data_IF_980891685498
#
_entry.id   IF_980891685498
#
_cell.length_a   1.000
_cell.length_b   1.000
_cell.length_c   1.000
_cell.angle_alpha   90.00
_cell.angle_beta   90.00
_cell.angle_gamma   90.00
#
_symmetry.space_group_name_H-M   'P 1'
#
loop_
_entity.id
_entity.type
_entity.pdbx_description
1 polymer ?
#
# COMPACT_ATOMS: atom_id res chain seq x y z
N UNK A 1 25.37 -12.01 6.80
CA UNK A 1 24.20 -11.09 6.62
C UNK A 1 22.88 -11.48 6.27
N UNK A 2 21.84 -11.51 6.81
CA UNK A 2 20.55 -11.89 6.20
C UNK A 2 20.08 -11.25 4.73
N UNK A 3 19.84 -11.63 3.53
CA UNK A 3 19.44 -11.08 2.48
C UNK A 3 18.38 -10.48 3.06
N UNK A 4 18.38 -8.17 2.60
CA UNK A 4 16.77 -7.93 2.94
C UNK A 4 16.11 -8.76 2.07
N UNK A 5 14.77 -8.87 2.18
CA UNK A 5 13.66 -9.72 1.27
C UNK A 5 13.36 -8.21 0.33
N UNK A 6 13.25 -8.87 -0.63
CA UNK A 6 12.81 -7.92 -1.75
C UNK A 6 11.37 -7.68 -1.69
N UNK A 7 11.04 -6.09 -1.54
CA UNK A 7 9.43 -5.93 -1.62
C UNK A 7 8.73 -6.79 -2.65
N UNK A 8 7.81 -7.70 -2.52
CA UNK A 8 6.95 -8.23 -3.66
C UNK A 8 5.68 -7.02 -4.24
N UNK A 9 5.57 -7.34 -5.26
CA UNK A 9 4.05 -6.36 -5.63
C UNK A 9 2.92 -7.30 -5.51
N UNK A 10 1.55 -6.63 -4.51
CA UNK A 10 0.55 -7.24 -5.22
C UNK A 10 -0.23 -5.67 -5.53
N UNK A 11 -1.19 -6.63 -6.47
CA UNK A 11 -2.33 -5.29 -7.15
C UNK A 11 -3.47 -5.28 -6.92
N UNK A 12 -3.77 -6.45 -5.77
CA UNK A 12 -5.55 -6.50 -5.56
C UNK A 12 -5.17 -6.51 -4.06
N UNK A 13 -5.88 -5.56 -3.20
CA UNK A 13 -6.54 -5.78 -1.82
C UNK A 13 -7.55 -6.68 -1.71
N UNK A 14 -7.60 -8.01 -1.11
CA UNK A 14 -8.56 -8.21 -1.67
C UNK A 14 -9.77 -7.82 -0.55
N UNK A 15 -10.95 -7.84 -1.22
CA UNK A 15 -12.29 -7.47 -0.52
C UNK A 15 -12.76 -8.01 0.58
N UNK A 16 -12.54 -9.42 0.59
CA UNK A 16 -12.68 -9.95 2.15
C UNK A 16 -11.26 -10.65 2.44
N UNK A 17 -10.94 -10.65 4.04
CA UNK A 17 -9.95 -10.97 4.29
C UNK A 17 -10.14 -12.46 4.91
N UNK A 18 -11.11 -13.00 5.21
CA UNK A 18 -10.95 -13.91 5.83
C UNK A 18 -12.09 -14.25 5.62
N UNK A 19 -12.11 -16.23 5.11
CA UNK A 19 -12.85 -17.11 4.53
C UNK A 19 -13.53 -18.05 5.85
N UNK A 20 -14.69 -18.29 5.99
CA UNK A 20 -15.65 -18.89 7.61
C UNK A 20 -15.72 -20.87 7.27
N UNK A 21 -15.71 -21.77 7.22
CA UNK A 21 -15.82 -22.78 7.25
C UNK A 21 -17.52 -22.73 7.67
N UNK A 22 -18.54 -23.18 6.75
CA UNK A 22 -20.08 -23.32 7.53
C UNK A 22 -20.28 -24.11 8.28
N UNK A 23 -21.13 -24.03 8.97
CA UNK A 23 -21.90 -24.76 9.80
C UNK A 23 -20.70 -25.28 11.12
N UNK A 24 -19.54 -24.88 11.60
CA UNK A 24 -18.80 -24.74 12.56
C UNK A 24 -18.73 -23.74 13.31
N UNK A 25 -18.55 -23.90 14.42
CA UNK A 25 -18.95 -23.06 15.76
C UNK A 25 -17.23 -22.68 15.87
N UNK A 26 -16.37 -23.84 16.03
CA UNK A 26 -15.00 -23.64 16.58
C UNK A 26 -13.91 -24.04 15.36
N UNK A 27 -13.22 -23.19 14.91
CA UNK A 27 -12.00 -23.32 14.01
C UNK A 27 -10.86 -22.96 13.97
N UNK A 28 -9.89 -23.53 13.72
CA UNK A 28 -8.33 -22.97 13.97
C UNK A 28 -8.30 -22.45 12.59
N UNK A 29 -7.24 -21.00 12.53
CA UNK A 29 -7.20 -19.91 11.21
C UNK A 29 -5.63 -20.64 10.44
N UNK A 30 -5.56 -20.44 9.18
CA UNK A 30 -4.13 -21.07 8.54
C UNK A 30 -4.58 -18.91 7.18
N UNK A 31 -3.32 -18.65 7.93
CA UNK A 31 -2.89 -17.60 7.63
C UNK A 31 -2.56 -17.65 6.53
N UNK A 32 -2.63 -17.13 5.16
CA UNK A 32 -2.59 -17.02 3.92
C UNK A 32 -2.28 -15.68 3.56
N UNK A 33 -1.12 -15.52 3.07
CA UNK A 33 -0.09 -14.61 3.05
C UNK A 33 -0.53 -13.86 1.73
N UNK A 34 -0.61 -12.26 1.46
CA UNK A 34 -0.92 -11.49 0.00
C UNK A 34 0.18 -11.79 -0.87
N UNK A 35 0.99 -12.04 -0.36
CA UNK A 35 1.93 -12.69 -1.75
C UNK A 35 1.08 -14.00 -2.25
N UNK A 36 1.12 -14.97 -0.89
CA UNK A 36 0.44 -16.45 -1.43
C UNK A 36 -1.19 -16.41 -2.36
N UNK A 37 -1.80 -15.17 -1.75
CA UNK A 37 -3.02 -14.85 -2.00
C UNK A 37 -2.90 -14.37 -3.93
N UNK A 38 -2.10 -13.02 -4.34
CA UNK A 38 -1.46 -12.91 -5.43
C UNK A 38 -1.39 -14.18 -6.17
N UNK A 39 -0.13 -14.80 -6.01
CA UNK A 39 0.41 -15.76 -6.70
C UNK A 39 -0.90 -16.84 -7.21
N UNK A 40 -1.63 -17.35 -6.13
CA UNK A 40 -2.93 -18.12 -6.53
C UNK A 40 -4.02 -17.19 -7.44
N UNK A 41 -4.27 -16.14 -7.14
CA UNK A 41 -4.66 -15.12 -8.56
C UNK A 41 -4.14 -15.33 -9.67
N UNK A 42 -3.05 -14.73 -9.57
CA UNK A 42 -2.33 -14.63 -11.09
C UNK A 42 -2.33 -15.68 -11.72
N UNK A 43 -1.70 -17.20 -11.01
CA UNK A 43 -1.75 -18.11 -11.67
C UNK A 43 -3.03 -19.12 -12.07
N UNK A 44 -3.47 -19.59 -11.05
CA UNK A 44 -4.62 -20.39 -10.76
C UNK A 44 -6.02 -19.90 -11.07
N UNK A 45 -6.15 -18.62 -11.25
CA UNK A 45 -7.25 -17.80 -11.38
C UNK A 45 -7.03 -17.06 -12.53
N UNK A 46 -6.21 -16.14 -13.36
CA UNK A 46 -6.17 -15.57 -13.98
C UNK A 46 -5.50 -16.27 -15.15
N UNK A 47 -4.61 -17.24 -15.17
CA UNK A 47 -4.51 -17.99 -15.81
C UNK A 47 -3.05 -18.09 -16.53
N UNK A 48 -2.31 -17.19 -16.06
CA UNK A 48 -1.19 -16.65 -16.37
C UNK A 48 -0.07 -17.79 -16.12
N UNK A 49 1.17 -17.85 -17.06
CA UNK A 49 1.80 -18.71 -16.88
C UNK A 49 2.90 -18.17 -15.59
N UNK A 50 3.96 -19.04 -15.15
CA UNK A 50 4.69 -18.99 -13.94
C UNK A 50 5.63 -17.70 -14.05
N UNK A 51 5.92 -17.72 -15.48
CA UNK A 51 6.97 -16.68 -15.96
C UNK A 51 6.41 -15.20 -16.24
N UNK A 52 5.05 -15.20 -16.39
CA UNK A 52 4.31 -13.71 -16.36
C UNK A 52 4.06 -13.28 -15.51
N UNK A 53 3.71 -14.54 -14.09
CA UNK A 53 3.08 -13.93 -12.61
C UNK A 53 4.39 -13.58 -12.37
N UNK A 54 5.90 -14.13 -12.50
CA UNK A 54 6.77 -13.63 -11.64
C UNK A 54 7.68 -12.27 -12.03
N UNK A 55 6.84 -11.86 -13.13
CA UNK A 55 7.75 -10.90 -13.82
C UNK A 55 6.53 -9.56 -13.33
N UNK A 56 5.01 -9.66 -12.76
CA UNK A 56 3.92 -9.07 -12.75
C UNK A 56 4.06 -8.61 -11.14
N UNK A 57 4.51 -9.66 -10.49
CA UNK A 57 5.18 -9.63 -9.05
C UNK A 57 6.40 -9.20 -8.38
N UNK A 58 7.20 -8.77 -9.53
CA UNK A 58 8.74 -8.48 -9.31
C UNK A 58 9.75 -9.52 -8.66
N UNK A 59 9.51 -10.69 -8.68
CA UNK A 59 10.16 -11.85 -8.24
C UNK A 59 10.61 -12.44 -9.58
N UNK A 60 11.34 -14.01 -8.73
CA UNK A 60 12.45 -14.58 -9.77
C UNK A 60 10.79 -15.83 -9.76
N UNK A 61 10.90 -16.69 -10.87
CA UNK A 61 10.17 -17.87 -11.14
C UNK A 61 10.25 -19.12 -10.17
N UNK A 62 11.55 -19.27 -9.39
CA UNK A 62 11.55 -20.39 -8.40
C UNK A 62 11.15 -19.81 -7.01
N UNK A 63 10.68 -18.34 -6.75
CA UNK A 63 10.28 -17.39 -5.71
C UNK A 63 8.81 -17.85 -5.55
N UNK A 64 7.87 -17.37 -6.69
CA UNK A 64 6.83 -17.61 -7.62
C UNK A 64 6.56 -19.55 -7.05
N UNK A 65 7.03 -20.41 -7.68
CA UNK A 65 6.75 -21.56 -7.59
C UNK A 65 6.71 -21.98 -5.68
N UNK A 66 7.77 -21.51 -5.40
CA UNK A 66 7.52 -21.45 -3.92
C UNK A 66 6.23 -21.38 -2.98
N UNK A 67 5.89 -19.98 -3.72
CA UNK A 67 4.88 -19.30 -3.08
C UNK A 67 3.62 -20.01 -3.03
N UNK A 68 3.31 -20.45 -4.80
CA UNK A 68 2.41 -21.90 -5.31
C UNK A 68 2.41 -22.26 -4.42
N UNK A 69 3.48 -23.26 -4.29
CA UNK A 69 3.28 -24.69 -3.39
C UNK A 69 2.85 -24.38 -2.01
N UNK A 70 3.73 -23.46 -1.62
CA UNK A 70 2.80 -23.11 0.00
C UNK A 70 1.28 -22.44 0.55
N UNK A 71 1.18 -21.38 -0.60
CA UNK A 71 -0.17 -21.47 -0.45
C UNK A 71 -1.11 -22.22 -1.18
N UNK A 72 -1.10 -23.61 -2.11
CA UNK A 72 -1.87 -24.41 -2.78
C UNK A 72 -1.91 -25.53 -1.55
N UNK A 73 -0.95 -25.72 -0.73
CA UNK A 73 -0.77 -26.45 0.62
C UNK A 73 -2.02 -25.57 1.78
N UNK A 74 -1.68 -24.65 2.13
CA UNK A 74 -2.70 -24.39 2.92
C UNK A 74 -3.85 -24.16 2.46
N UNK A 75 -4.27 -24.05 1.31
CA UNK A 75 -5.94 -24.07 1.18
C UNK A 75 -6.38 -25.40 1.17
N UNK A 76 -5.55 -26.48 0.33
CA UNK A 76 -5.92 -27.63 0.76
C UNK A 76 -6.16 -27.91 1.87
N UNK A 77 -5.18 -27.74 3.27
CA UNK A 77 -5.27 -27.93 4.26
C UNK A 77 -6.93 -27.52 5.16
N UNK A 78 -7.01 -26.48 4.73
CA UNK A 78 -8.35 -25.35 4.73
C UNK A 78 -9.40 -26.39 4.74
N UNK A 79 -9.65 -26.95 3.23
CA UNK A 79 -10.72 -27.65 2.96
C UNK A 79 -10.87 -28.80 3.10
N UNK A 80 -9.44 -29.56 2.96
CA UNK A 80 -9.59 -31.04 3.96
C UNK A 80 -10.35 -30.71 5.34
N UNK A 81 -9.79 -30.44 6.44
CA UNK A 81 -9.71 -30.12 7.66
C UNK A 81 -11.01 -29.19 8.28
N UNK A 82 -11.44 -28.07 7.67
CA UNK A 82 -12.48 -27.36 7.84
C UNK A 82 -11.70 -25.75 8.57
N UNK A 83 -11.17 -25.65 8.20
CA UNK A 83 -10.38 -24.81 8.85
C UNK A 83 -10.53 -23.21 8.37
N UNK A 84 -10.64 -21.41 9.18
CA UNK A 84 -10.66 -20.75 8.69
C UNK A 84 -9.25 -20.27 7.13
N UNK A 85 -9.59 -19.77 6.47
CA UNK A 85 -8.87 -19.09 5.52
C UNK A 85 -8.58 -17.17 6.04
N UNK A 86 -7.27 -16.87 6.89
CA UNK A 86 -7.20 -15.46 6.98
C UNK A 86 -6.00 -15.26 5.92
N UNK A 87 -6.60 -14.32 4.96
CA UNK A 87 -5.57 -13.53 4.46
C UNK A 87 -4.51 -11.80 4.77
N UNK A 88 -3.43 -12.07 5.81
CA UNK A 88 -2.89 -11.32 6.33
C UNK A 88 -0.92 -11.48 6.42
N UNK A 89 -0.28 -10.53 6.10
CA UNK A 89 0.47 -10.24 6.48
C UNK A 89 1.63 -10.57 4.95
N UNK A 90 2.85 -10.22 4.86
CA UNK A 90 3.65 -10.44 4.33
C UNK A 90 4.36 -8.99 3.93
N UNK A 91 5.56 -9.00 3.56
CA UNK A 91 6.52 -7.84 3.16
C UNK A 91 6.27 -7.47 1.63
N UNK A 92 4.81 -6.41 1.12
CA UNK A 92 4.36 -6.00 0.28
C UNK A 92 4.67 -5.28 -0.61
N UNK A 93 4.10 -4.18 -1.46
CA UNK A 93 4.23 -3.05 -2.22
C UNK A 93 2.84 -3.46 -3.16
N UNK A 94 1.88 -2.02 -2.81
CA UNK A 94 0.87 -2.21 -4.00
C UNK A 94 1.25 -1.56 -5.51
N UNK A 95 1.04 -2.45 -6.08
CA UNK A 95 1.42 -2.16 -7.83
C UNK A 95 0.14 -1.28 -8.38
N UNK A 96 0.90 0.40 -8.08
CA UNK A 96 -0.53 1.63 -8.71
C UNK A 96 -0.07 2.57 -7.37
N UNK A 97 0.28 2.37 -6.29
CA UNK A 97 1.45 3.16 -5.42
C UNK A 97 2.45 3.89 -6.57
N UNK A 98 1.97 4.48 -7.64
CA UNK A 98 2.98 5.43 -8.54
C UNK A 98 3.66 6.33 -6.87
N UNK A 99 4.88 5.82 -6.77
CA UNK A 99 5.82 7.21 -7.12
C UNK A 99 5.92 7.65 -7.86
N UNK A 100 5.39 8.04 -8.71
CA UNK A 100 5.10 9.34 -9.76
C UNK A 100 6.63 9.79 -9.80
N UNK A 101 7.53 8.44 -10.42
CA UNK A 101 8.62 9.19 -11.52
C UNK A 101 8.56 10.09 -12.89
N UNK A 102 7.56 11.01 -12.49
CA UNK A 102 6.89 11.11 -13.48
C UNK A 102 7.79 12.71 -13.62
N UNK A 103 8.39 12.87 -14.79
CA UNK A 103 9.26 14.45 -15.25
C UNK A 103 7.70 15.17 -15.59
N UNK A 104 7.61 15.53 -14.51
CA UNK A 104 6.66 16.68 -14.40
C UNK A 104 7.22 18.44 -15.19
N UNK A 105 7.73 18.51 -16.46
CA UNK A 105 7.32 19.66 -16.77
C UNK A 105 6.34 20.59 -16.16
N UNK A 106 6.94 21.40 -15.47
CA UNK A 106 5.94 22.99 -15.41
C UNK A 106 5.26 23.13 -14.05
N UNK A 107 5.34 23.47 -12.95
CA UNK A 107 3.83 23.93 -12.26
C UNK A 107 4.15 23.90 -10.89
N UNK A 108 5.64 25.50 -10.83
CA UNK A 108 5.50 26.01 -9.62
C UNK A 108 7.19 26.19 -8.94
N UNK A 109 7.44 27.51 -8.72
CA UNK A 109 8.29 28.21 -7.36
C UNK A 109 7.90 27.88 -6.28
N UNK A 110 7.13 26.74 -5.63
CA UNK A 110 6.84 26.31 -4.46
C UNK A 110 8.42 26.46 -3.41
N UNK A 111 8.68 27.35 -2.89
CA UNK A 111 9.26 27.72 -1.44
C UNK A 111 8.57 26.61 -0.73
N UNK A 112 9.33 25.59 -0.22
CA UNK A 112 9.76 24.60 0.04
C UNK A 112 8.61 24.94 1.71
N UNK A 113 8.30 23.53 2.63
CA UNK A 113 7.76 23.46 3.36
C UNK A 113 7.99 24.28 4.68
N UNK A 114 8.83 25.07 4.33
CA UNK A 114 9.59 26.38 5.51
C UNK A 114 8.98 27.93 4.59
N UNK A 115 9.12 28.63 5.89
CA UNK A 115 8.74 30.47 5.49
C UNK A 115 7.62 30.50 6.30
N UNK A 116 7.56 32.14 6.26
CA UNK A 116 6.77 32.81 7.20
C UNK A 116 5.23 33.29 6.74
N UNK A 117 4.64 32.82 7.08
CA UNK A 117 3.18 34.32 6.33
C UNK A 117 2.80 35.32 7.07
N UNK A 118 2.75 35.89 6.40
CA UNK A 118 2.94 37.19 6.83
C UNK A 118 1.26 38.00 6.06
N UNK A 119 1.06 38.39 7.43
CA UNK A 119 -0.41 39.77 7.20
C UNK A 119 0.07 40.92 6.11
N UNK A 120 -0.63 41.44 4.80
CA UNK A 120 -0.63 42.20 4.61
C UNK A 120 -0.85 43.23 5.03
N UNK A 121 -1.81 43.81 6.08
CA UNK A 121 -2.32 44.53 6.37
C UNK A 121 -1.52 45.53 7.18
N UNK A 122 -1.18 44.43 8.53
CA UNK A 122 0.02 45.18 9.34
C UNK A 122 1.67 44.33 9.28
N UNK A 123 1.43 43.64 8.59
CA UNK A 123 3.42 42.85 8.34
C UNK A 123 3.24 41.57 9.69
N UNK A 124 2.25 41.45 10.70
CA UNK A 124 2.50 40.33 11.47
C UNK A 124 3.13 38.89 10.51
N UNK A 125 4.00 38.13 11.51
CA UNK A 125 4.57 37.32 10.89
C UNK A 125 4.18 35.93 11.54
N UNK A 126 4.40 34.56 11.11
CA UNK A 126 3.92 33.42 11.68
C UNK A 126 4.74 32.43 10.64
N UNK A 127 5.31 31.60 10.90
CA UNK A 127 6.08 30.26 11.10
C UNK A 127 4.77 29.48 10.06
N UNK A 128 5.09 29.02 9.10
CA UNK A 128 4.11 28.52 7.71
C UNK A 128 3.96 27.30 8.31
N UNK A 129 2.88 26.56 8.58
CA UNK A 129 2.26 25.23 8.77
C UNK A 129 2.39 24.46 7.77
N UNK A 130 2.74 23.35 7.71
CA UNK A 130 2.85 22.07 6.61
C UNK A 130 1.23 21.57 6.68
N UNK A 131 1.10 21.71 5.49
CA UNK A 131 -0.21 21.65 5.17
C UNK A 131 -1.41 22.42 5.32
N UNK A 132 -1.65 23.05 5.65
CA UNK A 132 -2.13 24.80 5.64
C UNK A 132 -1.55 25.98 4.73
N UNK A 133 -2.40 25.97 3.78
CA UNK A 133 -2.08 27.30 2.68
C UNK A 133 -2.26 28.48 3.67
N UNK A 134 -0.85 29.39 3.53
CA UNK A 134 -1.26 30.97 4.87
C UNK A 134 -2.20 31.76 4.48
N UNK A 135 -3.70 31.47 3.55
CA UNK A 135 -4.45 32.08 3.71
C UNK A 135 -5.84 31.62 4.54
N UNK A 136 -5.56 30.19 4.47
CA UNK A 136 -6.65 29.45 5.62
C UNK A 136 -5.94 29.95 6.71
N UNK A 137 -4.81 31.03 7.18
CA UNK A 137 -4.89 31.29 8.76
C UNK A 137 -4.98 33.20 9.08
N UNK A 138 -5.96 33.08 9.93
CA UNK A 138 -6.32 34.34 10.05
C UNK A 138 -5.72 35.11 11.48
N UNK A 139 -4.98 36.90 10.74
CA UNK A 139 -4.13 37.47 11.31
C UNK A 139 -4.55 37.63 13.17
N UNK A 140 -3.79 37.27 13.84
CA UNK A 140 -4.24 37.38 15.53
C UNK A 140 -4.35 39.04 15.58
N UNK A 141 -3.39 39.66 14.79
CA UNK A 141 -3.39 41.07 15.04
C UNK A 141 -4.58 42.67 14.69
N UNK A 142 -5.37 41.55 13.16
CA UNK A 142 -6.45 42.43 12.30
C UNK A 142 -7.43 41.44 11.44
N UNK A 143 -7.13 40.19 12.01
CA UNK A 143 -8.08 39.44 11.12
C UNK A 143 -8.47 39.04 9.57
N UNK A 144 -7.10 39.73 8.88
CA UNK A 144 -6.98 39.59 7.56
C UNK A 144 -6.51 38.29 7.25
N UNK A 145 -6.43 37.68 6.42
CA UNK A 145 -6.20 36.58 5.52
C UNK A 145 -4.66 36.68 5.50
N UNK A 146 -3.62 35.84 5.82
CA UNK A 146 -2.02 35.66 5.65
C UNK A 146 -1.66 35.57 4.53
N UNK A 147 -0.66 35.96 4.04
CA UNK A 147 -0.33 35.78 2.61
C UNK A 147 1.28 34.78 2.76
N UNK A 148 1.37 33.78 1.82
CA UNK A 148 3.03 33.42 2.09
C UNK A 148 4.19 34.89 1.56
N UNK A 149 5.25 35.32 2.58
CA UNK A 149 5.80 36.12 2.23
C UNK A 149 7.55 35.10 2.01
#
# INVERSE_FOLDING_TARGET
MPRPRRCRRIWMEPEVDIFLPGGVSNFEEIILTFDEHEALRLVDKDGLSQEEAAKKMNISQPTLSRLLRSARAKVATAITTGRAIRIEGGVYEMAGAGYGRGRGRQGGFGLGPGGYCVCPNCGYRVPHQRGSPCYVIKCPKCGAQMTRG
#
